data_IF_390288885220
#
_entry.id   IF_390288885220
#
_cell.length_a   1.000
_cell.length_b   1.000
_cell.length_c   1.000
_cell.angle_alpha   90.00
_cell.angle_beta   90.00
_cell.angle_gamma   90.00
#
_symmetry.space_group_name_H-M   'P 1'
#
loop_
_entity.id
_entity.type
_entity.pdbx_description
1 polymer ?
#
# COMPACT_ATOMS: atom_id res chain seq x y z
N UNK A 1 -8.26 2.35 -12.07
CA UNK A 1 -8.54 2.41 -10.58
C UNK A 1 -6.79 2.57 -10.24
N UNK A 2 -6.54 3.06 -8.81
CA UNK A 2 -5.49 3.04 -8.43
C UNK A 2 -5.50 1.79 -6.88
N UNK A 3 -4.31 0.93 -6.84
CA UNK A 3 -4.79 0.24 -5.16
C UNK A 3 -3.73 0.67 -4.60
N UNK A 4 -3.65 1.44 -3.60
CA UNK A 4 -2.53 1.30 -2.28
C UNK A 4 -2.70 0.92 -1.43
N UNK A 5 -1.70 0.23 -0.77
CA UNK A 5 -2.10 -0.96 0.72
C UNK A 5 0.09 -0.59 1.27
N UNK A 6 0.01 -1.13 2.52
CA UNK A 6 1.06 -1.48 3.26
C UNK A 6 1.20 -2.58 3.25
N UNK A 7 2.47 -3.55 3.07
CA UNK A 7 2.58 -4.62 3.92
C UNK A 7 3.43 -4.76 4.92
N UNK A 8 2.93 -5.45 5.71
CA UNK A 8 3.66 -5.81 6.53
C UNK A 8 4.04 -7.75 6.82
N UNK A 9 5.13 -7.48 7.91
CA UNK A 9 5.35 -9.28 7.81
C UNK A 9 4.07 -10.14 7.84
N UNK A 10 3.34 -9.67 8.69
CA UNK A 10 1.79 -10.55 8.91
C UNK A 10 0.71 -10.48 8.24
N UNK A 11 0.36 -9.07 7.36
CA UNK A 11 -0.74 -9.02 6.55
C UNK A 11 -0.04 -7.73 5.39
N UNK A 12 -1.25 -7.85 4.25
CA UNK A 12 -1.37 -6.59 3.75
C UNK A 12 -2.23 -5.72 4.67
N UNK A 13 -2.21 -4.48 4.96
CA UNK A 13 -2.58 -3.31 5.72
C UNK A 13 -3.04 -2.22 4.77
N UNK A 14 -3.80 -1.33 5.74
CA UNK A 14 -4.27 0.18 4.75
C UNK A 14 -4.27 -0.25 3.40
N UNK A 15 -5.21 -1.15 2.96
CA UNK A 15 -5.95 -1.09 1.57
C UNK A 15 -6.45 0.04 0.90
N UNK A 16 -6.66 0.47 0.07
CA UNK A 16 -7.06 1.86 -0.25
C UNK A 16 -7.26 1.76 -1.77
N UNK A 17 -8.56 1.54 -2.29
CA UNK A 17 -8.86 2.25 -3.65
C UNK A 17 -9.30 3.46 -4.27
N UNK A 18 -8.46 4.11 -5.52
CA UNK A 18 -8.90 5.46 -6.32
C UNK A 18 -9.39 5.50 -7.00
N UNK A 19 -10.30 6.11 -7.56
CA UNK A 19 -10.88 6.34 -8.89
C UNK A 19 -10.02 6.71 -9.48
N UNK A 20 -8.90 6.51 -10.34
CA UNK A 20 -7.96 7.05 -11.20
C UNK A 20 -6.53 7.05 -10.43
N UNK A 21 -5.52 8.05 -11.24
CA UNK A 21 -4.42 8.16 -10.82
C UNK A 21 -4.16 8.88 -9.78
N UNK A 22 -3.15 8.55 -8.81
CA UNK A 22 -3.49 9.02 -7.17
C UNK A 22 -2.05 10.04 -7.31
N UNK A 23 -2.38 11.25 -7.05
CA UNK A 23 -1.30 12.56 -6.89
C UNK A 23 -0.88 12.94 -5.43
N UNK A 24 0.46 13.91 -5.29
CA UNK A 24 0.59 14.05 -3.84
C UNK A 24 -0.71 14.11 -2.87
N UNK A 25 -1.73 15.10 -3.44
CA UNK A 25 -2.88 14.95 -2.27
C UNK A 25 -3.93 13.98 -1.66
N UNK A 26 -4.16 13.29 -2.91
CA UNK A 26 -4.49 11.71 -2.43
C UNK A 26 -3.50 11.16 -2.00
N UNK A 27 -2.03 11.24 -2.26
CA UNK A 27 -1.20 10.25 -1.12
C UNK A 27 -1.51 10.52 0.40
N UNK A 28 -1.28 12.12 0.38
CA UNK A 28 -1.07 12.79 1.66
C UNK A 28 -3.07 11.85 2.71
N UNK A 29 -3.70 12.22 1.63
CA UNK A 29 -5.15 11.66 2.51
C UNK A 29 -5.19 10.00 2.53
N UNK A 30 -4.40 9.70 1.72
CA UNK A 30 -4.25 7.87 1.82
C UNK A 30 -3.71 8.05 3.33
N UNK A 31 -2.50 8.33 3.34
CA UNK A 31 -1.48 8.27 4.95
C UNK A 31 -2.17 9.10 6.10
N UNK A 32 -3.00 9.72 5.73
CA UNK A 32 -3.63 10.31 7.01
C UNK A 32 -4.62 9.38 7.64
N UNK A 33 -5.54 8.85 6.68
CA UNK A 33 -6.62 8.52 6.76
C UNK A 33 -7.01 6.86 6.78
N UNK A 34 -5.51 6.26 6.09
CA UNK A 34 -5.43 4.90 6.06
C UNK A 34 -4.65 4.33 6.55
N UNK A 35 -3.19 4.98 6.38
CA UNK A 35 -2.08 4.72 6.79
C UNK A 35 -1.95 4.69 8.49
N UNK A 36 -1.84 5.93 8.69
CA UNK A 36 -1.28 6.28 10.04
C UNK A 36 -2.15 5.96 11.32
N UNK A 37 -3.29 5.60 10.93
CA UNK A 37 -4.41 4.43 12.03
C UNK A 37 -3.94 3.54 12.24
N UNK A 38 -2.88 2.74 11.61
CA UNK A 38 -2.70 1.15 11.53
C UNK A 38 -0.74 0.87 12.11
N UNK A 39 -0.64 2.00 11.95
CA UNK A 39 1.11 2.81 12.30
C UNK A 39 0.92 2.74 14.34
N UNK A 40 1.73 2.18 15.20
CA UNK A 40 2.82 2.12 16.58
C UNK A 40 3.54 2.78 16.52
N UNK A 41 3.87 3.66 17.41
CA UNK A 41 5.15 4.49 17.65
C UNK A 41 6.24 3.28 17.49
N UNK A 42 7.74 3.72 16.95
CA UNK A 42 8.39 2.43 16.77
C UNK A 42 8.97 2.16 15.23
N UNK A 43 7.20 2.01 14.32
CA UNK A 43 6.95 1.44 13.03
C UNK A 43 7.84 2.61 11.99
N UNK A 44 8.45 1.66 11.22
CA UNK A 44 9.32 2.31 9.78
C UNK A 44 8.03 1.98 8.59
N UNK A 45 7.55 2.90 7.99
CA UNK A 45 7.21 3.00 7.11
C UNK A 45 8.48 3.38 5.23
N UNK A 46 8.37 2.08 5.21
CA UNK A 46 9.25 2.15 3.46
C UNK A 46 8.23 2.28 2.50
N UNK A 47 8.96 3.25 1.41
CA UNK A 47 8.19 3.70 0.22
C UNK A 47 9.15 3.81 -0.69
N UNK A 48 8.52 3.74 -1.74
CA UNK A 48 9.88 3.81 -2.89
C UNK A 48 9.87 5.28 -3.59
N UNK A 49 10.97 5.76 -4.43
CA UNK A 49 11.42 7.00 -4.30
C UNK A 49 10.12 8.27 -5.14
N UNK A 50 9.07 7.40 -5.56
CA UNK A 50 8.07 8.52 -6.46
C UNK A 50 7.66 10.04 -5.97
N UNK A 51 7.85 10.96 -6.83
CA UNK A 51 7.76 12.42 -6.48
C UNK A 51 6.29 12.70 -5.37
N UNK A 52 5.20 11.82 -5.45
CA UNK A 52 4.14 12.02 -4.48
C UNK A 52 4.64 11.45 -3.08
N UNK A 53 5.17 10.75 -3.10
CA UNK A 53 5.36 9.69 -1.29
C UNK A 53 6.04 11.12 -0.84
N UNK A 54 7.16 12.28 -1.40
CA UNK A 54 7.99 12.84 -0.81
C UNK A 54 6.74 13.92 -0.21
N UNK A 55 5.73 14.25 -0.31
CA UNK A 55 5.04 15.18 0.41
C UNK A 55 5.45 15.35 2.12
N UNK A 56 5.35 16.89 2.24
CA UNK A 56 6.17 17.00 3.66
C UNK A 56 4.66 16.57 4.77
N UNK A 57 3.58 17.04 4.40
CA UNK A 57 2.25 16.58 5.04
C UNK A 57 2.27 14.87 5.79
N UNK A 58 2.69 14.11 4.39
CA UNK A 58 2.67 12.78 4.75
C UNK A 58 3.48 12.26 6.01
N UNK A 59 4.91 12.68 5.63
CA UNK A 59 5.78 12.65 6.66
C UNK A 59 5.92 13.36 7.70
N UNK A 60 4.90 14.30 7.76
CA UNK A 60 4.51 15.06 9.41
C UNK A 60 3.57 14.12 10.05
N UNK A 61 2.61 13.41 9.52
CA UNK A 61 1.48 12.46 9.94
C UNK A 61 2.14 11.50 10.42
N UNK A 62 3.08 10.55 9.88
CA UNK A 62 3.67 9.13 10.31
C UNK A 62 4.29 10.14 11.46
N UNK A 63 4.95 11.13 11.18
CA UNK A 63 5.67 11.47 12.55
C UNK A 63 4.97 11.45 13.88
N UNK A 64 3.98 12.12 13.58
CA UNK A 64 2.95 12.87 14.86
C UNK A 64 3.05 11.72 15.59
N UNK A 65 2.53 10.25 14.72
CA UNK A 65 2.51 9.14 15.72
C UNK A 65 3.87 8.00 16.46
N UNK A 66 4.94 8.47 16.14
CA UNK A 66 5.76 8.32 16.54
C UNK A 66 6.85 7.51 15.83
N UNK A 67 6.86 6.98 14.74
CA UNK A 67 6.85 6.29 13.29
C UNK A 67 7.75 7.02 12.12
N UNK A 68 8.39 6.66 11.66
CA UNK A 68 9.32 7.25 10.63
C UNK A 68 9.47 6.31 9.02
N UNK A 69 9.22 7.55 8.32
CA UNK A 69 9.05 7.32 6.87
C UNK A 69 10.63 7.52 6.29
N UNK A 70 11.08 6.21 5.37
CA UNK A 70 11.96 5.81 5.09
C UNK A 70 12.16 5.42 3.06
N UNK A 71 13.26 5.89 2.60
CA UNK A 71 12.32 6.31 1.25
C UNK A 71 13.46 5.00 0.34
N UNK A 72 13.20 4.16 -0.39
CA UNK A 72 14.22 2.91 -1.26
C UNK A 72 14.94 4.15 -2.17
N UNK A 73 15.91 3.44 -2.67
CA UNK A 73 17.28 4.09 -3.51
C UNK A 73 16.53 4.17 -4.71
N UNK A 74 16.74 5.60 -5.67
CA UNK A 74 16.04 5.04 -7.57
C UNK A 74 15.94 4.03 -7.93
N UNK A 75 14.95 3.81 -8.32
CA UNK A 75 14.62 2.39 -9.31
C UNK A 75 15.46 1.19 -8.76
N UNK A 76 14.96 0.75 -7.60
CA UNK A 76 15.21 -0.27 -6.30
C UNK A 76 14.13 -0.66 -6.42
N UNK A 77 13.55 -1.61 -7.22
CA UNK A 77 11.85 -2.24 -7.28
C UNK A 77 12.16 -3.45 -6.05
N UNK A 78 13.22 -3.76 -6.56
CA UNK A 78 13.50 -5.15 -5.72
C UNK A 78 13.87 -4.95 -4.27
N UNK A 79 13.97 -4.34 -3.97
CA UNK A 79 13.86 -3.88 -2.36
C UNK A 79 12.78 -3.77 -2.26
N UNK A 80 11.62 -3.69 -2.57
CA UNK A 80 10.23 -3.61 -2.21
C UNK A 80 9.29 -4.74 -2.15
N UNK A 81 9.37 -5.97 -1.17
CA UNK A 81 8.76 -6.56 -1.26
C UNK A 81 6.92 -6.79 -0.92
N UNK A 82 6.90 -5.53 -0.99
CA UNK A 82 5.16 -5.00 -1.26
C UNK A 82 5.16 -5.14 -3.25
N UNK A 83 5.79 -5.41 -3.81
CA UNK A 83 6.17 -5.52 -5.72
C UNK A 83 5.44 -7.22 -5.72
N UNK A 84 6.04 -8.32 -4.67
CA UNK A 84 5.92 -9.41 -5.02
C UNK A 84 4.46 -9.66 -4.76
N UNK A 85 3.93 -9.10 -3.64
CA UNK A 85 2.62 -9.44 -3.21
C UNK A 85 1.78 -9.13 -3.85
N UNK A 86 2.10 -7.44 -4.93
CA UNK A 86 1.21 -6.92 -6.12
C UNK A 86 1.40 -7.84 -7.64
N UNK A 87 2.22 -8.29 -7.40
CA UNK A 87 2.50 -8.81 -8.35
C UNK A 87 1.44 -10.46 -8.64
N UNK A 88 1.21 -11.09 -7.04
CA UNK A 88 -0.10 -12.28 -7.03
C UNK A 88 -1.48 -11.32 -6.91
N UNK A 89 -1.41 -9.98 -6.52
CA UNK A 89 -2.92 -9.48 -6.57
C UNK A 89 -3.11 -9.47 -7.59
N UNK A 90 -2.35 -8.71 -8.62
CA UNK A 90 -2.85 -8.82 -9.99
C UNK A 90 -2.92 -10.08 -10.97
N UNK A 91 -2.07 -10.87 -10.55
CA UNK A 91 -2.54 -12.40 -11.51
C UNK A 91 -3.92 -12.65 -10.80
N UNK A 92 -4.46 -12.84 -9.46
CA UNK A 92 -5.52 -12.90 -9.23
C UNK A 92 -6.95 -12.21 -9.56
N UNK A 93 -6.36 -11.24 -9.53
CA UNK A 93 -7.27 -10.08 -10.19
C UNK A 93 -7.88 -10.33 -11.91
N UNK A 94 -6.87 -10.55 -12.70
CA UNK A 94 -6.65 -10.65 -13.98
C UNK A 94 -7.38 -12.35 -14.21
N UNK A 95 -7.66 -13.34 -13.31
CA UNK A 95 -8.00 -14.48 -13.69
C UNK A 95 -10.10 -14.34 -12.51
N UNK A 96 -9.92 -13.24 -11.87
CA UNK A 96 -11.31 -13.17 -11.11
C UNK A 96 -11.82 -12.19 -12.80
N UNK A 97 -10.97 -11.48 -13.66
CA UNK A 97 -12.22 -10.99 -14.65
C UNK A 97 -12.92 -10.34 -14.94
N UNK A 98 -13.74 -9.57 -13.47
CA UNK A 98 -14.24 -8.73 -13.60
C UNK A 98 -14.54 -7.75 -14.57
N UNK A 99 -15.95 -7.00 -14.66
CA UNK A 99 -15.64 -5.81 -15.69
C UNK A 99 -16.69 -4.92 -15.85
N UNK A 100 -16.77 -4.72 -14.01
CA UNK A 100 -17.26 -3.23 -13.89
C UNK A 100 -16.65 -3.31 -12.63
N UNK A 101 -16.44 -1.55 -12.35
CA UNK A 101 -15.85 -1.11 -11.49
C UNK A 101 -16.02 -1.18 -10.27
N UNK A 102 -17.06 -1.65 -10.03
CA UNK A 102 -17.54 -1.89 -8.12
C UNK A 102 -17.40 -3.78 -8.14
N UNK A 103 -17.99 -4.32 -9.14
CA UNK A 103 -17.14 -5.98 -8.78
C UNK A 103 -15.65 -5.69 -8.93
N UNK A 104 -15.09 -5.35 -9.79
CA UNK A 104 -13.51 -5.32 -9.29
C UNK A 104 -12.84 -4.70 -8.28
N UNK A 105 -13.76 -3.77 -7.52
CA UNK A 105 -13.37 -3.06 -5.82
C UNK A 105 -13.90 -4.06 -4.76
N UNK A 106 -15.26 -4.82 -5.11
CA UNK A 106 -15.45 -6.13 -4.41
C UNK A 106 -14.63 -7.10 -4.05
N UNK A 107 -14.28 -7.57 -5.12
CA UNK A 107 -13.02 -8.49 -5.46
C UNK A 107 -12.00 -8.49 -5.06
N UNK A 108 -11.30 -7.05 -5.30
CA UNK A 108 -10.08 -7.04 -4.29
C UNK A 108 -10.02 -7.13 -3.12
N UNK A 109 -11.45 -6.78 -2.39
CA UNK A 109 -11.35 -6.50 -0.92
C UNK A 109 -11.23 -7.99 -0.62
N UNK A 110 -12.06 -9.14 -1.72
CA UNK A 110 -11.94 -10.51 -0.97
C UNK A 110 -11.17 -11.18 -1.30
N UNK A 111 -9.55 -10.97 -2.26
CA UNK A 111 -8.74 -11.43 -2.71
C UNK A 111 -7.82 -11.46 -1.58
N UNK A 112 -8.06 -9.69 -0.64
CA UNK A 112 -6.67 -9.43 0.06
C UNK A 112 -7.30 -10.85 1.51
N UNK A 113 -8.18 -11.56 1.56
CA UNK A 113 -7.88 -12.61 2.65
C UNK A 113 -7.28 -13.93 2.05
N UNK A 114 -6.80 -14.03 0.69
CA UNK A 114 -5.30 -14.60 0.54
C UNK A 114 -4.47 -14.65 0.61
N UNK A 115 -4.03 -13.38 1.42
CA UNK A 115 -2.51 -13.34 1.85
C UNK A 115 -2.64 -13.34 3.44
N UNK A 116 -1.91 -15.14 3.77
CA UNK A 116 -2.01 -15.27 4.77
C UNK A 116 -0.54 -14.99 5.64
N UNK A 117 -0.81 -14.60 6.96
CA UNK A 117 0.65 -14.16 7.59
C UNK A 117 1.51 -14.92 7.36
N UNK A 118 2.35 -15.85 7.03
CA UNK A 118 2.95 -16.66 7.03
C UNK A 118 3.59 -16.86 5.48
N UNK A 119 2.60 -16.34 4.47
CA UNK A 119 3.28 -15.38 3.48
C UNK A 119 3.72 -14.32 2.64
N UNK A 120 3.44 -13.36 3.70
CA UNK A 120 3.13 -11.65 4.01
C UNK A 120 4.65 -11.85 4.42
N UNK A 121 5.07 -12.72 5.92
CA UNK A 121 6.57 -12.91 6.10
C UNK A 121 7.42 -13.14 5.19
N UNK A 122 7.31 -13.93 3.93
CA UNK A 122 7.75 -14.29 3.24
C UNK A 122 8.23 -13.37 1.75
N UNK A 123 7.28 -12.47 1.80
CA UNK A 123 8.21 -11.32 0.91
C UNK A 123 9.17 -10.18 1.33
#
# INVERSE_FOLDING_TARGET
MTFVAALRCDRIDAPCVFDGPINAAGFVAYVEQCLVPTLKRGDIVVADNLSSHKAKAARKAIRAVGARLIFLPPYSPDLNPIEQAFSKLKHLMRKAAERTQEATWRTLGTLLDLFPPTECANY
#
